data_IF_326824058918
#
_entry.id   IF_326824058918
#
_cell.length_a   1.000
_cell.length_b   1.000
_cell.length_c   1.000
_cell.angle_alpha   90.00
_cell.angle_beta   90.00
_cell.angle_gamma   90.00
#
_symmetry.space_group_name_H-M   'P 1'
#
loop_
_entity.id
_entity.type
_entity.pdbx_description
1 polymer ?
#
# COMPACT_ATOMS: atom_id res chain seq x y z
N UNK A 1 -15.04 4.87 11.99
CA UNK A 1 -15.02 6.44 12.76
C UNK A 1 -13.92 5.90 14.44
N UNK A 2 -14.44 4.69 14.92
CA UNK A 2 -13.82 4.21 15.89
C UNK A 2 -12.03 4.10 16.06
N UNK A 3 -11.92 3.67 14.57
CA UNK A 3 -10.37 3.83 14.00
C UNK A 3 -9.46 4.66 13.83
N UNK A 4 -10.20 6.03 14.03
CA UNK A 4 -10.00 7.46 13.65
C UNK A 4 -9.58 7.72 15.26
N UNK A 5 -10.60 7.81 15.81
CA UNK A 5 -10.86 8.07 17.33
C UNK A 5 -9.78 7.17 18.21
N UNK A 6 -9.36 6.06 17.86
CA UNK A 6 -8.09 5.32 18.62
C UNK A 6 -7.07 6.12 18.02
N UNK A 7 -6.95 6.09 16.70
CA UNK A 7 -5.55 6.57 16.11
C UNK A 7 -5.33 7.87 16.65
N UNK A 8 -6.22 8.70 16.60
CA UNK A 8 -6.33 10.38 17.65
C UNK A 8 -5.41 10.24 19.00
N UNK A 9 -6.37 8.79 19.66
CA UNK A 9 -5.94 8.84 20.96
C UNK A 9 -4.52 8.41 20.94
N UNK A 10 -4.09 8.11 20.41
CA UNK A 10 -2.72 6.85 20.03
C UNK A 10 -2.05 8.13 19.94
N UNK A 11 -1.85 8.98 18.96
CA UNK A 11 -1.04 10.67 18.62
C UNK A 11 -1.09 11.30 20.07
N UNK A 12 -2.12 11.18 20.43
CA UNK A 12 -2.14 11.88 21.28
C UNK A 12 -1.45 11.68 22.95
N UNK A 13 -1.68 10.41 23.18
CA UNK A 13 -0.81 9.64 24.28
C UNK A 13 0.90 9.81 24.09
N UNK A 14 1.49 9.25 23.06
CA UNK A 14 2.29 9.41 22.37
C UNK A 14 3.10 10.83 22.33
N UNK A 15 2.21 11.83 22.14
CA UNK A 15 2.56 12.90 21.83
C UNK A 15 2.95 13.79 23.95
N UNK A 16 2.28 12.90 25.25
CA UNK A 16 2.60 12.95 26.50
C UNK A 16 3.42 12.53 26.89
N UNK A 17 3.89 11.81 26.39
CA UNK A 17 5.28 10.44 26.74
C UNK A 17 6.39 11.81 27.09
N UNK A 18 6.85 12.39 25.98
CA UNK A 18 7.92 13.41 26.59
C UNK A 18 8.01 14.66 27.88
N UNK A 19 6.81 14.93 27.92
CA UNK A 19 6.21 15.95 29.41
C UNK A 19 6.01 14.76 30.20
N UNK A 20 6.03 13.65 30.32
CA UNK A 20 6.05 12.46 31.48
C UNK A 20 7.47 12.41 31.95
N UNK A 21 8.43 12.20 31.10
CA UNK A 21 10.03 11.66 31.19
C UNK A 21 10.65 12.58 31.66
N UNK A 22 10.13 14.12 31.29
CA UNK A 22 10.98 15.30 31.70
C UNK A 22 12.45 15.34 31.29
N UNK A 23 12.56 14.17 30.75
CA UNK A 23 14.15 13.78 30.69
C UNK A 23 14.81 14.15 29.08
N UNK A 24 15.95 14.66 29.06
CA UNK A 24 16.11 14.98 27.39
C UNK A 24 17.65 14.32 26.80
N UNK A 25 17.26 13.56 25.77
CA UNK A 25 18.51 13.00 25.20
C UNK A 25 18.77 13.33 23.86
N UNK A 26 19.51 14.36 23.51
CA UNK A 26 19.44 15.22 22.75
C UNK A 26 20.04 15.12 21.63
N UNK A 27 21.12 13.19 21.63
CA UNK A 27 21.81 12.50 20.60
C UNK A 27 20.63 11.77 20.05
N UNK A 28 19.67 11.06 20.96
CA UNK A 28 18.94 10.25 20.60
C UNK A 28 17.53 10.93 19.54
N UNK A 29 17.21 12.23 20.03
CA UNK A 29 16.35 13.12 19.21
C UNK A 29 16.93 13.13 18.01
N UNK A 30 18.39 13.37 17.76
CA UNK A 30 18.65 13.95 16.39
C UNK A 30 18.81 12.68 15.43
N UNK A 31 19.08 11.16 15.90
CA UNK A 31 19.38 10.46 15.57
C UNK A 31 18.15 9.71 14.82
N UNK A 32 17.00 9.76 15.90
CA UNK A 32 15.29 9.34 15.41
C UNK A 32 14.89 10.30 13.84
N UNK A 33 15.63 12.14 14.37
CA UNK A 33 14.65 13.10 13.31
C UNK A 33 15.41 12.26 11.99
N UNK A 34 16.43 12.08 11.48
CA UNK A 34 17.53 11.44 10.46
C UNK A 34 16.86 10.54 10.11
N UNK A 35 17.02 9.30 11.15
CA UNK A 35 16.02 8.47 10.63
C UNK A 35 14.40 8.38 9.77
N UNK A 36 13.49 9.51 10.89
CA UNK A 36 12.48 9.80 10.23
C UNK A 36 12.95 10.89 8.91
N UNK A 37 13.55 11.47 8.68
CA UNK A 37 13.85 12.31 7.06
C UNK A 37 13.70 11.39 6.36
N UNK A 38 14.70 9.85 6.23
CA UNK A 38 15.30 9.44 5.20
C UNK A 38 14.06 8.46 5.08
N UNK A 39 13.34 8.21 5.74
CA UNK A 39 12.05 7.27 6.27
C UNK A 39 10.91 8.00 5.08
N UNK A 40 11.02 9.06 5.38
CA UNK A 40 10.00 10.10 4.75
C UNK A 40 10.26 10.12 3.02
N UNK A 41 11.57 10.60 2.69
CA UNK A 41 12.18 10.87 1.33
C UNK A 41 11.47 9.54 0.70
N UNK A 42 11.88 8.53 1.06
CA UNK A 42 11.47 7.21 0.45
C UNK A 42 10.23 6.97 0.09
N UNK A 43 9.53 7.27 1.03
CA UNK A 43 8.03 6.77 1.43
C UNK A 43 7.43 8.16 -0.09
N UNK A 44 8.29 9.34 0.09
CA UNK A 44 7.50 10.16 -0.53
C UNK A 44 7.51 9.63 -2.07
N UNK A 45 9.17 9.02 -2.73
CA UNK A 45 9.15 8.54 -3.39
C UNK A 45 8.43 7.70 -4.02
N UNK A 46 8.16 6.23 -3.21
CA UNK A 46 7.35 5.62 -3.42
C UNK A 46 5.49 5.78 -4.20
N UNK A 47 5.17 6.66 -2.92
CA UNK A 47 3.44 7.94 -3.31
C UNK A 47 4.00 8.55 -4.96
N UNK A 48 4.88 8.61 -5.20
CA UNK A 48 5.22 9.84 -6.31
C UNK A 48 5.28 8.63 -7.59
N UNK A 49 5.83 7.49 -7.49
CA UNK A 49 6.18 6.39 -8.61
C UNK A 49 4.15 5.35 -8.87
N UNK A 50 3.81 5.43 -7.53
CA UNK A 50 2.50 4.54 -7.75
C UNK A 50 1.61 5.38 -8.34
N UNK A 51 1.34 7.14 -8.20
CA UNK A 51 0.53 8.10 -9.24
C UNK A 51 1.13 7.69 -10.51
N UNK A 52 2.64 7.30 -10.81
CA UNK A 52 2.69 6.76 -12.26
C UNK A 52 2.69 4.99 -12.43
N UNK A 53 1.87 4.64 -11.70
CA UNK A 53 1.09 3.11 -11.84
C UNK A 53 2.63 2.37 -11.79
N UNK A 54 3.56 3.09 -11.13
CA UNK A 54 5.23 2.06 -11.12
C UNK A 54 5.37 1.55 -9.62
N UNK A 55 5.06 0.43 -9.50
CA UNK A 55 4.80 -0.41 -8.53
C UNK A 55 6.73 -1.37 -8.05
N UNK A 56 7.01 -1.40 -6.51
CA UNK A 56 8.17 -2.66 -6.33
C UNK A 56 7.36 -3.68 -6.39
N UNK A 57 8.43 -4.61 -7.15
CA UNK A 57 8.56 -5.96 -6.73
C UNK A 57 8.48 -6.59 -5.94
N UNK A 58 7.60 -7.22 -5.79
CA UNK A 58 7.55 -7.74 -3.79
C UNK A 58 6.22 -7.95 -2.85
N UNK A 59 5.72 -9.10 -2.38
CA UNK A 59 4.61 -8.99 -1.52
C UNK A 59 4.33 -8.08 -0.39
N UNK A 60 5.70 -8.16 0.34
CA UNK A 60 5.91 -6.77 1.28
C UNK A 60 6.14 -5.73 1.26
N UNK A 61 6.97 -5.43 0.29
CA UNK A 61 8.31 -4.24 0.10
C UNK A 61 7.23 -3.39 0.40
N UNK A 62 6.31 -2.62 -0.04
CA UNK A 62 5.39 -1.32 -0.23
C UNK A 62 5.01 -1.53 1.63
N UNK A 63 4.72 -2.73 2.19
CA UNK A 63 4.09 -2.82 3.43
C UNK A 63 5.26 -2.57 4.64
N UNK A 64 6.59 -2.98 4.35
CA UNK A 64 7.71 -2.59 4.84
C UNK A 64 8.02 -1.38 4.89
N UNK A 65 8.16 -0.83 3.79
CA UNK A 65 8.15 0.74 3.67
C UNK A 65 7.38 1.44 4.22
N UNK A 66 6.25 1.42 4.05
CA UNK A 66 5.05 2.06 4.88
C UNK A 66 5.03 1.48 6.47
N UNK A 67 5.28 0.84 6.95
CA UNK A 67 5.72 0.55 8.43
C UNK A 67 6.69 0.96 9.14
N UNK A 68 8.07 1.18 8.01
CA UNK A 68 9.31 1.68 8.55
C UNK A 68 9.04 3.16 8.98
N UNK A 69 8.45 4.07 7.89
CA UNK A 69 7.77 5.45 8.30
C UNK A 69 6.57 5.49 9.43
N UNK A 70 5.84 4.70 9.22
CA UNK A 70 4.95 5.11 10.29
C UNK A 70 5.68 4.84 11.65
N UNK A 71 6.32 3.01 11.95
CA UNK A 71 7.09 3.27 13.23
C UNK A 71 8.21 4.40 13.50
N UNK A 72 8.92 4.85 12.42
CA UNK A 72 9.86 6.22 12.84
C UNK A 72 9.01 7.32 13.38
N UNK A 73 8.16 7.65 12.42
CA UNK A 73 7.17 8.69 12.65
C UNK A 73 6.22 8.58 14.34
N UNK A 74 6.13 7.73 14.27
CA UNK A 74 5.94 7.30 15.84
C UNK A 74 6.78 7.71 17.10
N UNK A 75 7.94 7.12 17.01
CA UNK A 75 9.08 7.07 18.02
C UNK A 75 9.20 8.60 17.75
N UNK A 76 9.55 9.20 16.75
CA UNK A 76 9.79 10.83 16.65
C UNK A 76 8.80 11.38 17.78
N UNK A 77 7.29 11.43 17.62
CA UNK A 77 6.17 11.83 18.35
C UNK A 77 5.99 11.57 20.04
N UNK A 78 6.55 10.11 19.74
CA UNK A 78 7.08 9.63 21.16
C UNK A 78 8.29 10.03 22.48
N UNK A 79 9.56 10.68 21.37
CA UNK A 79 10.84 11.24 21.95
C UNK A 79 11.06 12.58 22.26
N UNK A 80 10.20 13.29 20.90
CA UNK A 80 11.00 14.69 20.59
C UNK A 80 9.66 15.90 21.63
N UNK A 81 10.71 16.72 22.35
CA UNK A 81 9.51 17.20 23.66
C UNK A 81 8.93 18.33 22.22
N UNK A 82 7.66 18.79 22.90
CA UNK A 82 6.21 19.39 22.48
C UNK A 82 7.05 20.65 22.68
N UNK A 83 7.38 20.98 20.87
CA UNK A 83 7.90 22.53 20.40
C UNK A 83 7.06 22.53 19.40
N UNK A 84 7.06 24.02 19.18
CA UNK A 84 6.40 24.64 17.74
C UNK A 84 6.79 23.93 16.95
N UNK A 85 7.90 23.24 16.46
CA UNK A 85 8.28 22.71 15.40
C UNK A 85 8.17 21.12 15.42
N UNK A 86 7.82 20.99 16.71
CA UNK A 86 6.96 19.49 16.45
C UNK A 86 5.46 19.57 16.25
N UNK A 87 5.08 20.49 16.85
CA UNK A 87 3.39 21.05 16.08
C UNK A 87 3.25 21.17 14.45
N UNK A 88 4.12 21.45 14.05
CA UNK A 88 4.46 21.93 12.59
C UNK A 88 4.68 20.40 11.86
N UNK A 89 5.81 20.00 12.22
CA UNK A 89 5.95 18.66 11.70
C UNK A 89 5.02 17.57 11.86
N UNK A 90 4.11 17.18 13.15
CA UNK A 90 2.70 16.63 13.09
C UNK A 90 1.86 17.13 12.33
N UNK A 91 1.47 18.19 11.72
CA UNK A 91 0.79 18.18 10.84
C UNK A 91 0.74 18.41 9.51
N UNK A 92 2.37 18.23 9.07
CA UNK A 92 2.94 17.90 7.90
C UNK A 92 2.66 16.19 7.65
N UNK A 93 3.46 15.79 8.80
CA UNK A 93 3.52 14.05 9.10
C UNK A 93 1.50 13.18 8.60
N UNK A 94 1.04 14.22 9.43
CA UNK A 94 -0.18 13.80 9.73
C UNK A 94 -1.05 12.86 8.42
N UNK A 95 -1.42 13.75 7.24
CA UNK A 95 -1.65 13.26 6.00
C UNK A 95 -0.78 11.91 5.52
N UNK A 96 0.84 12.19 5.47
CA UNK A 96 1.45 11.08 5.05
C UNK A 96 1.14 9.78 6.03
N UNK A 97 0.92 10.03 7.06
CA UNK A 97 0.40 8.92 8.26
C UNK A 97 -0.89 7.60 7.72
N UNK A 98 -1.46 8.84 7.39
CA UNK A 98 -2.71 8.32 6.62
C UNK A 98 -2.63 7.87 5.23
N UNK A 99 -1.95 8.00 4.36
CA UNK A 99 -1.18 7.24 3.06
C UNK A 99 -0.61 6.29 3.57
N UNK A 100 0.12 6.32 4.45
CA UNK A 100 1.22 5.11 5.20
C UNK A 100 0.09 3.62 5.58
N UNK A 101 -1.01 3.98 6.57
CA UNK A 101 -1.77 3.66 6.64
C UNK A 101 -2.52 2.60 5.88
N UNK A 102 -3.05 3.23 4.43
CA UNK A 102 -3.98 2.83 3.76
C UNK A 102 -3.04 1.84 2.80
N UNK A 103 -1.75 1.90 2.37
CA UNK A 103 -0.25 1.26 2.11
C UNK A 103 -0.34 0.09 2.78
N UNK A 104 -0.48 0.12 4.55
CA UNK A 104 -0.25 -1.04 5.00
C UNK A 104 -1.40 -2.15 4.99
N UNK A 105 -3.00 -0.84 4.83
CA UNK A 105 -4.10 -2.42 4.83
C UNK A 105 -4.48 -2.51 3.35
N UNK A 106 -4.50 -1.90 2.52
CA UNK A 106 -5.20 -1.66 1.42
C UNK A 106 -4.16 -2.00 -0.14
N UNK A 107 -3.12 -1.87 0.28
CA UNK A 107 -2.27 -1.67 -0.44
C UNK A 107 -1.77 -3.30 -0.88
N UNK A 108 -2.17 -4.43 -0.03
CA UNK A 108 -1.34 -5.19 0.05
C UNK A 108 -1.61 -6.41 -1.17
N UNK A 109 -0.63 -7.13 -1.66
CA UNK A 109 -0.53 -7.84 -2.42
C UNK A 109 -0.81 -9.33 -2.26
N UNK A 110 -1.70 -9.87 -2.78
CA UNK A 110 -2.28 -11.34 -1.60
C UNK A 110 -2.15 -12.42 -2.60
N UNK A 111 -1.68 -12.20 -4.29
CA UNK A 111 -1.20 -13.02 -5.24
C UNK A 111 -0.99 -12.46 -6.55
N UNK A 112 0.06 -13.54 -6.73
CA UNK A 112 1.07 -12.73 -8.25
C UNK A 112 0.93 -14.59 -8.81
N UNK A 113 0.15 -13.77 -10.16
CA UNK A 113 0.03 -15.15 -11.29
C UNK A 113 0.74 -14.58 -12.50
N UNK A 114 1.56 -15.58 -12.79
CA UNK A 114 2.41 -15.44 -14.06
C UNK A 114 1.39 -15.77 -15.55
N UNK A 115 1.34 -14.92 -16.03
CA UNK A 115 0.47 -15.01 -17.77
C UNK A 115 1.54 -15.72 -18.66
N UNK A 116 2.84 -14.62 -18.59
CA UNK A 116 4.08 -14.93 -19.51
C UNK A 116 5.23 -14.03 -18.56
N UNK A 117 6.50 -14.39 -19.71
CA UNK A 117 7.57 -13.83 -18.87
C UNK A 117 7.74 -12.62 -18.57
N UNK A 118 7.19 -11.64 -19.34
CA UNK A 118 7.19 -10.41 -19.18
C UNK A 118 5.35 -9.75 -18.20
N UNK A 119 4.54 -10.67 -18.16
CA UNK A 119 3.01 -9.89 -17.76
C UNK A 119 3.54 -11.02 -16.72
N UNK A 120 2.09 -10.38 -15.67
CA UNK A 120 1.58 -11.18 -14.20
C UNK A 120 0.08 -10.07 -13.88
N UNK A 121 -0.58 -10.81 -13.40
CA UNK A 121 -1.76 -10.11 -12.85
C UNK A 121 -1.67 -10.39 -11.61
N UNK A 122 -1.73 -9.36 -10.80
CA UNK A 122 -1.82 -8.94 -9.48
C UNK A 122 -3.07 -8.99 -8.92
N UNK A 123 -3.35 -9.56 -7.46
CA UNK A 123 -4.55 -9.59 -6.65
C UNK A 123 -3.84 -8.51 -6.03
N UNK A 124 -4.61 -7.68 -5.24
CA UNK A 124 -4.46 -6.70 -4.39
C UNK A 124 -6.12 -6.52 -3.79
N UNK A 125 -5.89 -6.71 -2.40
CA UNK A 125 -7.08 -6.03 -1.28
C UNK A 125 -7.45 -4.72 -1.94
N UNK A 126 -8.63 -4.66 -2.03
CA UNK A 126 -9.35 -3.25 -2.18
C UNK A 126 -9.24 -2.25 -1.19
N UNK A 127 -9.19 -0.68 -1.18
CA UNK A 127 -9.53 -0.04 -0.18
C UNK A 127 -10.85 -0.14 0.52
N UNK A 128 -11.07 0.17 1.66
CA UNK A 128 -12.51 0.21 2.64
C UNK A 128 -13.36 0.82 1.94
N UNK A 129 -13.83 1.46 0.84
CA UNK A 129 -15.11 1.62 0.03
C UNK A 129 -15.48 0.26 -1.06
N UNK A 130 -14.25 -0.64 -1.38
CA UNK A 130 -14.77 -1.10 -2.46
C UNK A 130 -14.95 -2.56 -2.17
N UNK A 131 -15.44 -3.04 -3.73
CA UNK A 131 -16.22 -4.64 -3.71
C UNK A 131 -14.88 -5.49 -3.73
N UNK A 132 -14.27 -5.83 -3.00
CA UNK A 132 -13.74 -7.47 -3.15
C UNK A 132 -12.01 -7.14 -2.87
N UNK A 133 -11.24 -7.62 -3.99
CA UNK A 133 -10.52 -7.66 -4.50
C UNK A 133 -10.26 -7.17 -5.69
N UNK A 134 -9.01 -6.68 -6.05
CA UNK A 134 -8.51 -5.51 -7.47
C UNK A 134 -7.88 -6.77 -8.12
N UNK A 135 -8.10 -6.82 -9.41
CA UNK A 135 -7.26 -7.77 -10.29
C UNK A 135 -6.41 -6.89 -11.10
N UNK A 136 -4.75 -6.53 -11.17
CA UNK A 136 -4.23 -5.93 -11.73
C UNK A 136 -3.21 -6.65 -12.35
N UNK A 137 -3.43 -6.44 -14.25
CA UNK A 137 -2.42 -6.32 -15.04
C UNK A 137 -1.50 -5.88 -15.08
N UNK A 138 0.07 -6.34 -14.63
CA UNK A 138 1.49 -5.74 -14.59
C UNK A 138 2.05 -6.26 -15.65
N UNK A 139 3.53 -5.27 -16.04
CA UNK A 139 4.15 -5.76 -16.72
C UNK A 139 5.45 -5.24 -16.42
N UNK A 140 6.65 -6.35 -15.83
CA UNK A 140 7.70 -6.11 -15.17
C UNK A 140 8.52 -4.96 -16.31
N UNK A 141 8.91 -3.86 -15.30
CA UNK A 141 9.93 -2.75 -16.06
C UNK A 141 10.95 -2.63 -15.18
N UNK A 142 11.59 -2.59 -15.39
CA UNK A 142 13.55 -2.17 -14.57
C UNK A 142 13.49 -3.64 -13.58
N UNK A 143 14.48 -4.17 -13.25
CA UNK A 143 14.69 -5.26 -12.32
C UNK A 143 13.79 -5.39 -11.19
N UNK A 144 13.63 -3.90 -10.73
CA UNK A 144 12.81 -4.07 -9.06
C UNK A 144 11.42 -3.74 -9.09
N UNK A 145 11.06 -3.34 -10.33
CA UNK A 145 10.19 -2.57 -10.66
C UNK A 145 9.13 -3.09 -11.31
N UNK A 146 7.61 -2.84 -10.98
CA UNK A 146 6.73 -3.19 -12.83
C UNK A 146 5.52 -1.86 -12.70
N UNK A 147 5.13 -2.13 -14.03
CA UNK A 147 4.41 -1.15 -14.34
C UNK A 147 2.53 -1.56 -14.63
N UNK A 148 2.29 -0.76 -14.23
CA UNK A 148 0.55 -1.65 -14.06
C UNK A 148 0.17 -0.94 -15.23
N UNK A 149 -0.65 -1.85 -16.21
CA UNK A 149 -1.42 -2.02 -17.76
C UNK A 149 -2.79 -1.57 -17.61
N UNK A 150 -3.15 -2.19 -16.51
CA UNK A 150 -4.91 -2.69 -16.56
C UNK A 150 -5.13 -2.70 -14.83
N UNK A 151 -5.79 -1.61 -14.45
CA UNK A 151 -6.66 -1.42 -12.98
C UNK A 151 -8.30 -2.25 -13.50
N UNK A 152 -8.73 -3.11 -12.46
CA UNK A 152 -10.16 -2.99 -12.86
C UNK A 152 -10.88 -3.25 -11.46
N UNK A 153 -11.36 -2.88 -10.97
CA UNK A 153 -12.03 -2.60 -9.98
C UNK A 153 -13.52 -3.16 -9.89
N UNK A 154 -14.13 -3.58 -11.15
CA UNK A 154 -15.51 -3.54 -11.22
C UNK A 154 -16.01 -4.95 -10.71
N UNK A 155 -15.01 -6.12 -10.04
CA UNK A 155 -15.05 -7.52 -9.95
C UNK A 155 -15.19 -7.58 -8.29
N UNK A 156 -16.47 -7.53 -7.81
CA UNK A 156 -17.08 -8.15 -6.36
C UNK A 156 -16.60 -9.58 -5.76
N UNK A 157 -15.23 -9.80 -6.41
CA UNK A 157 -14.78 -11.09 -5.73
C UNK A 157 -13.61 -11.21 -4.87
N UNK A 158 -14.00 -12.38 -3.89
CA UNK A 158 -13.65 -12.35 -2.55
C UNK A 158 -12.67 -13.30 -2.21
N UNK A 159 -11.20 -13.50 -1.89
CA UNK A 159 -10.85 -14.95 -1.63
C UNK A 159 -10.38 -16.03 -3.12
N UNK A 160 -9.58 -15.02 -4.24
CA UNK A 160 -9.34 -15.10 -5.11
C UNK A 160 -7.84 -16.79 -4.96
N UNK A 161 -8.44 -17.96 -5.39
CA UNK A 161 -7.81 -18.60 -5.33
C UNK A 161 -6.49 -19.58 -6.22
N UNK A 162 -6.85 -18.94 -7.43
CA UNK A 162 -6.48 -19.37 -8.63
C UNK A 162 -7.02 -18.26 -9.74
N UNK A 163 -6.25 -18.38 -10.97
CA UNK A 163 -6.29 -17.82 -11.90
C UNK A 163 -6.57 -18.57 -13.30
N UNK A 164 -6.92 -18.82 -14.10
CA UNK A 164 -6.75 -19.92 -14.96
C UNK A 164 -6.53 -18.94 -16.47
N UNK A 165 -5.36 -18.94 -17.19
CA UNK A 165 -5.46 -18.22 -18.55
C UNK A 165 -6.34 -19.71 -19.52
N UNK A 166 -7.28 -18.73 -19.92
CA UNK A 166 -7.69 -19.33 -21.17
C UNK A 166 -7.19 -19.00 -22.91
N UNK A 167 -7.28 -18.07 -22.85
CA UNK A 167 -6.76 -17.43 -23.92
C UNK A 167 -6.09 -16.15 -23.89
N UNK A 168 -4.69 -15.73 -24.09
CA UNK A 168 -3.67 -14.29 -24.53
C UNK A 168 -3.54 -13.91 -25.63
N UNK A 169 -4.29 -13.32 -26.62
CA UNK A 169 -3.75 -12.67 -27.81
C UNK A 169 -3.58 -10.76 -27.90
N UNK A 170 -2.74 -10.28 -28.57
CA UNK A 170 -2.59 -8.75 -28.89
C UNK A 170 -3.90 -8.42 -28.70
N UNK A 171 -5.24 -8.97 -29.12
CA UNK A 171 -6.01 -8.10 -28.79
C UNK A 171 -7.51 -8.13 -27.88
N UNK A 172 -7.42 -9.55 -26.69
CA UNK A 172 -8.31 -9.60 -25.59
C UNK A 172 -7.62 -10.91 -24.56
N UNK A 173 -7.64 -10.77 -23.38
CA UNK A 173 -7.02 -11.90 -22.79
C UNK A 173 -8.51 -12.32 -22.08
N UNK A 174 -8.67 -13.36 -21.82
CA UNK A 174 -9.97 -14.16 -21.03
C UNK A 174 -8.74 -15.55 -20.33
N UNK A 175 -9.49 -14.74 -18.78
CA UNK A 175 -9.13 -15.68 -17.84
C UNK A 175 -10.16 -16.37 -16.46
N UNK A 176 -10.38 -17.37 -16.01
CA UNK A 176 -11.16 -17.73 -15.46
C UNK A 176 -10.45 -17.85 -13.66
N UNK A 177 -11.41 -17.14 -13.20
CA UNK A 177 -11.02 -16.59 -11.38
C UNK A 177 -12.03 -17.33 -10.97
N UNK A 178 -11.22 -18.02 -9.87
CA UNK A 178 -11.82 -19.14 -9.02
C UNK A 178 -11.53 -18.14 -7.32
N UNK A 179 -13.01 -18.60 -6.66
CA UNK A 179 -12.98 -17.63 -5.44
C UNK A 179 -13.65 -18.85 -4.54
N UNK A 180 -14.09 -17.83 -3.21
CA UNK A 180 -14.44 -18.66 -2.20
C UNK A 180 -15.93 -18.74 -2.34
N UNK A 181 -16.64 -17.96 -3.20
CA UNK A 181 -18.10 -18.23 -3.51
C UNK A 181 -18.83 -17.51 -2.65
N UNK A 182 -18.74 -16.66 -1.70
CA UNK A 182 -18.99 -15.77 -0.51
C UNK A 182 -19.85 -14.49 -0.97
N UNK A 183 -19.47 -13.60 -2.32
CA UNK A 183 -20.28 -12.31 -2.81
C UNK A 183 -20.36 -12.80 -3.99
N UNK A 184 -20.20 -13.47 -5.11
CA UNK A 184 -20.84 -14.50 -7.00
C UNK A 184 -20.99 -15.62 -6.18
N UNK A 185 -21.72 -16.00 -7.32
CA UNK A 185 -22.39 -17.22 -7.31
C UNK A 185 -21.50 -17.67 -8.45
N UNK A 186 -21.12 -17.01 -9.02
CA UNK A 186 -20.50 -17.93 -10.59
C UNK A 186 -18.88 -18.02 -10.04
N UNK A 187 -18.76 -19.32 -10.33
CA UNK A 187 -17.44 -19.64 -10.12
C UNK A 187 -17.27 -21.03 -11.13
N UNK A 188 -16.11 -21.09 -11.73
CA UNK A 188 -15.07 -19.77 -11.48
C UNK A 188 -15.81 -18.69 -12.55
N UNK A 189 -15.64 -17.92 -12.02
CA UNK A 189 -15.57 -16.16 -12.92
C UNK A 189 -15.30 -15.67 -13.78
N UNK A 190 -16.16 -15.80 -15.06
CA UNK A 190 -15.07 -15.69 -16.24
C UNK A 190 -14.56 -13.86 -16.63
N UNK A 191 -13.61 -13.66 -16.91
CA UNK A 191 -13.25 -12.61 -16.99
C UNK A 191 -12.31 -11.77 -18.18
N UNK A 192 -13.09 -11.17 -19.30
CA UNK A 192 -12.27 -10.57 -20.36
C UNK A 192 -11.81 -9.29 -20.54
N UNK A 193 -10.93 -9.27 -20.96
CA UNK A 193 -10.00 -7.69 -21.09
C UNK A 193 -9.43 -7.58 -22.65
N UNK A 194 -10.09 -6.45 -22.90
CA UNK A 194 -9.93 -5.87 -24.50
C UNK A 194 -8.67 -5.08 -24.48
N UNK A 195 -8.23 -5.24 -25.18
CA UNK A 195 -6.59 -4.88 -25.35
C UNK A 195 -6.95 -3.12 -26.12
N UNK A 196 -7.08 -2.26 -25.16
CA UNK A 196 -7.41 -1.09 -25.62
C UNK A 196 -5.95 -0.51 -26.10
N UNK A 197 -4.75 -0.69 -25.24
CA UNK A 197 -3.93 -0.23 -25.71
C UNK A 197 -2.18 -1.16 -26.29
N UNK A 198 -2.41 -2.15 -26.48
CA UNK A 198 -1.73 -2.88 -27.21
C UNK A 198 0.05 -2.96 -26.00
N UNK A 199 -0.29 -4.48 -24.96
CA UNK A 199 0.64 -5.26 -23.73
C UNK A 199 2.23 -4.94 -23.86
#
# INVERSE_FOLDING_TARGET
MIFILIFCGILLGLNLIPELIRKEYPKTEKIIARILLFATIIFLILILLSLFGIRLKGLYTDAIISLTFLISSFTFFATKKNTRNKIISIVILFPLILVGFYFQFFSQNLGTYEVNDELNIKISQEGFLACGEIIQLTKSRLLIFEKELIYDTNQCLRGINRIETIKFNNRRAEFLIYHNGEMDSENPYHYEIENTNLW
#
